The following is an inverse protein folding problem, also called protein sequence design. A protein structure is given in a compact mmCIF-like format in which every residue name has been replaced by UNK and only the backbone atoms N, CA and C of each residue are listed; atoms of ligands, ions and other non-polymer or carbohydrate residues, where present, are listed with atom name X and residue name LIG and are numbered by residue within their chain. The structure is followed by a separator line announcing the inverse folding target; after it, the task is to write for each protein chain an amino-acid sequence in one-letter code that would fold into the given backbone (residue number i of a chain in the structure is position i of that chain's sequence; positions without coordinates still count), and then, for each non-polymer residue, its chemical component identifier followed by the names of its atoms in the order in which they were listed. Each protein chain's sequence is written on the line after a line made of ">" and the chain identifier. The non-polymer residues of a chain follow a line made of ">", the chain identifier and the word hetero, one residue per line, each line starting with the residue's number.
data_IF_043699823341
#
_entry.id   IF_043699823341
#
_cell.length_a   1.000
_cell.length_b   1.000
_cell.length_c   1.000
_cell.angle_alpha   90.00
_cell.angle_beta   90.00
_cell.angle_gamma   90.00
#
_symmetry.space_group_name_H-M   'P 1'
#
loop_
_entity.id
_entity.type
_entity.pdbx_description
1 polymer ?
#
# COMPACT_ATOMS: atom_id res chain seq x y z
N UNK A 1 15.05 -1.71 -4.91
CA UNK A 1 14.43 -3.12 -5.16
C UNK A 1 14.72 -3.99 -6.44
N UNK A 2 14.92 -3.64 -7.55
CA UNK A 2 15.15 -4.14 -8.62
C UNK A 2 16.60 -4.49 -8.70
N UNK A 3 17.43 -3.50 -8.46
CA UNK A 3 19.02 -3.73 -8.63
C UNK A 3 19.49 -4.66 -7.48
N UNK A 4 18.91 -4.67 -6.59
CA UNK A 4 18.79 -5.53 -5.11
C UNK A 4 18.94 -7.16 -5.91
N UNK A 5 17.54 -7.25 -6.73
CA UNK A 5 17.03 -8.90 -7.06
C UNK A 5 18.32 -9.07 -8.73
N UNK A 6 18.71 -7.87 -9.50
CA UNK A 6 19.31 -8.17 -10.18
C UNK A 6 20.55 -8.87 -9.72
N UNK A 7 21.39 -8.04 -8.82
CA UNK A 7 22.40 -8.72 -8.35
C UNK A 7 22.23 -10.03 -7.47
N UNK A 8 21.57 -10.31 -6.59
CA UNK A 8 21.02 -11.43 -6.07
C UNK A 8 20.93 -12.41 -7.22
N UNK A 9 20.24 -12.48 -7.99
CA UNK A 9 20.03 -13.35 -9.84
C UNK A 9 21.59 -13.31 -10.38
N UNK A 10 22.47 -12.48 -10.70
CA UNK A 10 24.02 -12.70 -10.84
C UNK A 10 24.85 -13.56 -10.04
N UNK A 11 24.72 -12.70 -8.49
CA UNK A 11 25.49 -13.39 -8.02
C UNK A 11 25.01 -15.39 -7.79
N UNK A 12 23.87 -15.70 -7.72
CA UNK A 12 23.56 -17.40 -7.79
C UNK A 12 22.83 -17.65 -8.52
N UNK A 13 22.72 -17.01 -10.19
CA UNK A 13 22.51 -17.99 -11.02
C UNK A 13 23.98 -18.04 -12.02
N UNK A 14 24.22 -16.72 -12.21
CA UNK A 14 25.65 -16.51 -12.71
C UNK A 14 27.18 -16.79 -12.32
N UNK A 15 27.05 -16.93 -10.87
CA UNK A 15 28.02 -17.34 -9.60
C UNK A 15 29.32 -15.90 -10.02
N UNK A 16 28.41 -14.49 -11.02
CA UNK A 16 29.33 -13.12 -11.03
C UNK A 16 29.44 -12.29 -9.31
N UNK A 17 30.60 -12.26 -9.24
CA UNK A 17 30.33 -10.96 -7.61
C UNK A 17 30.96 -9.64 -8.12
N UNK A 18 31.79 -9.60 -9.32
CA UNK A 18 32.31 -8.41 -9.87
C UNK A 18 32.24 -8.29 -11.50
N UNK A 19 31.63 -7.33 -12.13
CA UNK A 19 32.02 -6.96 -13.03
C UNK A 19 32.95 -5.71 -13.54
N UNK A 20 33.42 -6.39 -14.90
CA UNK A 20 34.38 -5.25 -14.91
C UNK A 20 35.47 -4.72 -14.00
N UNK A 21 35.76 -5.70 -13.40
CA UNK A 21 36.52 -5.39 -11.73
C UNK A 21 35.75 -4.52 -11.13
N UNK A 22 34.63 -4.33 -10.93
CA UNK A 22 34.18 -3.30 -9.67
C UNK A 22 32.98 -4.26 -9.25
N UNK A 23 32.74 -3.79 -7.97
CA UNK A 23 31.79 -5.07 -7.51
C UNK A 23 30.27 -4.62 -8.06
N UNK A 24 29.20 -5.15 -8.07
CA UNK A 24 28.15 -5.31 -8.32
C UNK A 24 27.31 -3.99 -7.96
N UNK A 25 27.62 -3.75 -6.63
CA UNK A 25 26.96 -2.17 -6.21
C UNK A 25 27.35 -1.39 -7.08
N UNK A 26 29.02 -0.94 -7.13
CA UNK A 26 29.30 -0.20 -7.78
C UNK A 26 28.70 0.04 -9.17
N UNK A 27 29.10 -0.81 -9.72
CA UNK A 27 28.40 -1.29 -11.11
C UNK A 27 26.74 -0.67 -11.24
N UNK A 28 26.11 -1.26 -10.60
CA UNK A 28 24.58 -0.39 -10.43
C UNK A 28 24.47 0.47 -9.80
N UNK A 29 25.07 1.54 -9.51
CA UNK A 29 24.77 2.79 -9.51
C UNK A 29 24.95 3.78 -10.22
N UNK A 30 26.17 3.90 -11.39
CA UNK A 30 25.99 3.99 -12.25
C UNK A 30 25.59 3.97 -13.70
N UNK A 31 25.17 2.56 -13.29
CA UNK A 31 24.09 1.82 -14.90
C UNK A 31 23.08 1.22 -14.32
N UNK A 32 22.02 2.18 -15.46
CA UNK A 32 20.62 1.47 -14.68
C UNK A 32 20.35 -0.51 -14.90
N UNK A 33 19.54 -0.72 -13.65
CA UNK A 33 19.06 -2.20 -14.15
C UNK A 33 18.64 -2.64 -15.43
N UNK A 34 18.13 -1.87 -15.68
CA UNK A 34 17.00 -2.08 -16.67
C UNK A 34 18.19 -1.47 -18.65
N UNK A 35 18.89 -1.25 -18.37
CA UNK A 35 19.80 -1.29 -19.39
C UNK A 35 20.21 -2.59 -19.98
N UNK A 36 19.56 -3.77 -20.51
CA UNK A 36 20.06 -5.07 -21.10
C UNK A 36 21.41 -5.33 -21.31
N UNK A 37 21.07 -4.06 -22.84
CA UNK A 37 22.09 -4.06 -23.80
C UNK A 37 23.50 -4.11 -22.80
N UNK A 38 24.18 -3.29 -21.86
CA UNK A 38 25.07 -2.83 -21.59
C UNK A 38 25.58 -4.14 -20.46
N UNK A 39 24.39 -4.42 -19.79
CA UNK A 39 25.07 -5.73 -18.56
C UNK A 39 25.11 -6.86 -19.95
N UNK A 40 24.31 -7.14 -20.91
CA UNK A 40 24.49 -8.31 -21.57
C UNK A 40 26.17 -7.64 -22.37
N UNK A 41 27.09 -6.73 -22.74
CA UNK A 41 27.76 -6.50 -22.89
C UNK A 41 29.30 -7.01 -21.81
N UNK A 42 28.86 -6.43 -20.83
CA UNK A 42 29.87 -6.87 -19.82
C UNK A 42 30.12 -7.59 -19.50
N UNK A 43 28.80 -9.25 -19.21
CA UNK A 43 28.88 -10.23 -18.78
C UNK A 43 29.12 -10.99 -20.41
N UNK A 44 29.40 -10.54 -21.36
CA UNK A 44 29.59 -11.53 -22.57
C UNK A 44 31.39 -11.22 -22.40
N UNK A 45 31.76 -9.78 -22.65
CA UNK A 45 32.99 -10.06 -21.98
C UNK A 45 33.51 -10.19 -21.02
N UNK A 46 33.02 -10.39 -19.73
CA UNK A 46 33.70 -11.25 -18.79
C UNK A 46 33.60 -12.69 -18.88
N UNK A 47 32.28 -12.91 -19.27
CA UNK A 47 32.54 -14.57 -19.54
C UNK A 47 33.49 -14.93 -20.89
N UNK A 48 33.63 -13.96 -21.68
CA UNK A 48 34.69 -14.55 -22.88
C UNK A 48 36.14 -14.34 -21.98
N UNK A 49 36.84 -13.49 -21.21
CA UNK A 49 38.22 -13.30 -20.45
C UNK A 49 38.09 -14.10 -19.90
N UNK A 50 37.26 -14.58 -18.73
CA UNK A 50 37.55 -15.50 -17.81
C UNK A 50 37.22 -16.83 -18.23
N UNK A 51 36.65 -17.30 -19.51
CA UNK A 51 36.43 -18.77 -20.03
C UNK A 51 37.03 -19.18 -21.31
N UNK A 52 38.13 -18.92 -21.45
CA UNK A 52 39.30 -19.16 -22.34
C UNK A 52 39.72 -20.79 -22.54
N UNK A 53 40.78 -21.09 -22.80
CA UNK A 53 41.12 -22.41 -23.34
C UNK A 53 41.02 -23.84 -21.99
N UNK A 54 40.67 -23.49 -20.94
CA UNK A 54 40.39 -24.32 -19.79
C UNK A 54 39.16 -23.93 -18.62
N UNK A 55 38.33 -24.83 -19.45
CA UNK A 55 36.84 -24.50 -19.04
C UNK A 55 36.62 -24.33 -17.30
N UNK A 56 37.63 -24.36 -16.16
CA UNK A 56 37.68 -24.42 -15.01
C UNK A 56 38.27 -23.57 -14.20
N UNK A 57 38.34 -22.69 -14.44
CA UNK A 57 39.28 -21.62 -13.52
C UNK A 57 37.92 -20.29 -13.21
N UNK A 58 36.61 -20.14 -13.53
CA UNK A 58 35.98 -19.27 -13.30
C UNK A 58 34.66 -19.74 -13.14
N UNK A 59 33.94 -19.53 -12.02
CA UNK A 59 32.36 -20.03 -11.25
C UNK A 59 31.61 -19.60 -12.94
N UNK A 60 31.80 -18.44 -13.42
CA UNK A 60 31.12 -17.81 -14.73
C UNK A 60 30.90 -18.96 -15.66
N UNK A 61 31.71 -19.56 -16.12
CA UNK A 61 32.32 -20.41 -17.25
C UNK A 61 30.93 -21.59 -16.79
N UNK A 62 30.66 -22.33 -15.74
CA UNK A 62 29.98 -23.42 -15.47
C UNK A 62 28.32 -22.55 -15.85
N UNK A 63 28.22 -21.28 -16.00
CA UNK A 63 27.06 -20.84 -16.54
C UNK A 63 26.63 -21.02 -17.93
N UNK A 64 27.82 -21.41 -18.77
CA UNK A 64 27.91 -21.68 -19.97
C UNK A 64 26.86 -23.09 -20.53
N UNK A 65 27.20 -23.84 -19.78
CA UNK A 65 26.33 -25.30 -19.59
C UNK A 65 24.55 -25.00 -19.41
N UNK A 66 24.52 -24.33 -18.32
CA UNK A 66 23.20 -23.76 -17.73
C UNK A 66 22.31 -23.21 -18.78
N UNK A 67 23.01 -22.02 -19.90
CA UNK A 67 22.49 -21.40 -20.78
C UNK A 67 22.41 -22.19 -22.54
N UNK A 68 22.93 -23.46 -21.98
CA UNK A 68 22.54 -24.26 -23.19
C UNK A 68 23.11 -24.09 -25.08
N UNK A 69 24.80 -23.48 -24.33
CA UNK A 69 25.62 -23.22 -25.08
C UNK A 69 26.65 -24.03 -25.42
N UNK A 70 26.09 -25.27 -25.10
CA UNK A 70 27.01 -26.98 -25.53
C UNK A 70 26.03 -26.73 -26.61
N UNK A 71 26.71 -27.39 -27.64
CA UNK A 71 26.53 -27.83 -29.13
C UNK A 71 26.07 -29.16 -28.43
N UNK A 72 24.36 -29.31 -28.71
CA UNK A 72 23.26 -30.11 -28.94
C UNK A 72 22.99 -30.88 -30.64
N UNK A 73 23.76 -32.01 -30.56
CA UNK A 73 23.24 -32.71 -32.39
C UNK A 73 22.22 -32.94 -32.66
N UNK A 74 22.08 -31.86 -33.89
CA UNK A 74 20.80 -31.68 -34.62
C UNK A 74 20.21 -30.26 -34.32
N UNK A 75 20.51 -29.01 -33.15
CA UNK A 75 20.20 -28.02 -33.39
C UNK A 75 21.20 -26.66 -33.61
N UNK A 76 20.54 -25.64 -33.89
CA UNK A 76 21.72 -24.51 -34.56
C UNK A 76 22.49 -24.14 -33.06
N UNK A 77 23.76 -23.28 -33.22
CA UNK A 77 24.59 -23.53 -32.21
C UNK A 77 23.68 -22.11 -31.66
N UNK A 78 23.68 -21.82 -30.32
CA UNK A 78 22.92 -20.32 -30.01
C UNK A 78 24.44 -19.31 -29.85
N UNK A 79 24.48 -17.97 -30.31
CA UNK A 79 25.11 -17.05 -30.07
C UNK A 79 25.21 -17.34 -28.10
N UNK A 80 26.12 -16.68 -27.82
CA UNK A 80 26.74 -16.76 -26.10
C UNK A 80 25.68 -15.37 -26.11
N UNK A 81 26.17 -14.19 -26.58
CA UNK A 81 25.41 -13.30 -26.36
C UNK A 81 23.89 -13.39 -26.56
N UNK A 82 23.22 -14.07 -26.85
CA UNK A 82 21.94 -14.27 -27.36
C UNK A 82 21.44 -15.00 -26.38
N UNK A 83 21.71 -16.03 -25.66
CA UNK A 83 21.57 -16.66 -24.24
C UNK A 83 21.42 -15.88 -23.09
N UNK A 84 22.49 -14.91 -23.41
CA UNK A 84 23.13 -14.04 -21.82
C UNK A 84 21.95 -12.95 -21.91
N UNK A 85 21.66 -12.59 -23.11
CA UNK A 85 20.81 -11.35 -23.55
C UNK A 85 19.09 -12.11 -22.94
N UNK A 86 18.68 -13.19 -23.47
CA UNK A 86 17.50 -14.17 -22.72
C UNK A 86 17.18 -14.21 -21.41
N UNK A 87 18.90 -14.50 -20.70
CA UNK A 87 18.28 -14.87 -19.22
C UNK A 87 18.54 -13.28 -18.81
N UNK A 88 19.29 -12.25 -19.39
CA UNK A 88 19.30 -11.18 -18.67
C UNK A 88 17.87 -10.79 -18.44
N UNK A 89 17.06 -10.86 -19.60
CA UNK A 89 16.19 -9.87 -20.13
C UNK A 89 15.08 -10.63 -18.90
N UNK A 90 14.92 -11.86 -18.88
CA UNK A 90 14.24 -12.26 -17.77
C UNK A 90 14.42 -12.17 -16.09
N UNK A 91 15.56 -11.77 -15.70
CA UNK A 91 15.99 -11.36 -14.63
C UNK A 91 15.31 -9.61 -14.51
N UNK A 92 15.81 -9.18 -15.31
CA UNK A 92 15.41 -7.72 -15.37
C UNK A 92 13.60 -7.41 -15.58
N UNK A 93 12.79 -8.62 -16.22
CA UNK A 93 11.74 -8.16 -15.99
C UNK A 93 10.90 -9.12 -14.72
N UNK A 94 11.36 -9.79 -14.10
CA UNK A 94 10.96 -10.35 -12.86
C UNK A 94 11.22 -9.50 -12.05
N UNK A 95 13.01 -8.47 -11.74
CA UNK A 95 13.14 -7.24 -11.27
C UNK A 95 12.06 -6.30 -11.23
N UNK A 96 11.82 -5.88 -12.26
CA UNK A 96 10.13 -4.77 -12.98
C UNK A 96 8.80 -5.31 -12.25
N UNK A 97 8.54 -6.60 -12.20
CA UNK A 97 7.60 -7.21 -11.67
C UNK A 97 7.88 -7.00 -10.45
N UNK A 98 8.54 -6.94 -9.10
CA UNK A 98 9.13 -6.99 -7.67
C UNK A 98 9.01 -6.12 -7.56
N UNK A 99 9.44 -4.97 -8.48
CA UNK A 99 9.52 -3.42 -7.82
C UNK A 99 8.05 -2.42 -8.32
N UNK A 100 7.26 -3.62 -9.09
CA UNK A 100 6.37 -2.37 -9.47
C UNK A 100 4.82 -3.15 -8.26
N UNK A 101 5.19 -4.45 -8.03
CA UNK A 101 4.27 -4.80 -6.45
C UNK A 101 4.19 -3.98 -5.75
N UNK A 102 5.71 -4.23 -4.92
CA UNK A 102 5.97 -3.26 -4.43
C UNK A 102 5.65 -2.15 -4.10
N UNK A 103 5.97 -1.01 -5.22
CA UNK A 103 5.19 0.30 -5.44
C UNK A 103 3.65 0.09 -5.39
N UNK A 104 2.78 -0.99 -5.49
CA UNK A 104 1.80 -1.04 -5.28
C UNK A 104 1.22 -0.62 -4.08
N UNK A 105 1.79 -2.08 -3.25
CA UNK A 105 1.67 -2.54 -1.73
C UNK A 105 1.93 -1.25 -0.79
N UNK A 106 3.10 0.25 -1.12
CA UNK A 106 3.67 0.81 -0.73
C UNK A 106 2.11 1.64 -0.83
N UNK A 107 1.99 1.50 -1.98
CA UNK A 107 0.94 2.96 -2.11
C UNK A 107 -0.22 2.40 -1.49
N UNK A 108 -0.98 1.24 -1.92
CA UNK A 108 -2.01 0.73 -1.06
C UNK A 108 -2.01 0.78 -0.41
N UNK A 109 -0.53 0.67 1.15
CA UNK A 109 -0.38 0.75 2.52
C UNK A 109 -0.43 2.46 3.21
N UNK A 110 0.42 3.33 1.93
CA UNK A 110 -0.13 4.70 2.49
C UNK A 110 -1.11 5.07 2.15
N UNK A 111 -2.06 4.85 1.12
CA UNK A 111 -3.72 5.12 0.87
C UNK A 111 -4.74 4.85 2.48
N UNK A 112 -4.10 3.78 2.46
CA UNK A 112 -5.32 2.80 3.98
C UNK A 112 -4.68 3.98 5.00
N UNK A 113 -3.17 3.89 5.28
CA UNK A 113 -3.24 4.95 6.49
C UNK A 113 -3.76 6.52 6.41
N UNK A 114 -3.47 7.09 5.27
CA UNK A 114 -3.83 8.37 5.31
C UNK A 114 -5.53 8.33 5.43
N UNK A 115 -6.31 7.10 4.92
CA UNK A 115 -7.74 7.31 4.58
C UNK A 115 -8.20 6.83 6.47
N UNK A 116 -7.40 6.12 6.91
CA UNK A 116 -7.76 6.04 8.77
C UNK A 116 -7.14 7.34 9.20
N UNK A 117 -6.28 7.61 9.09
CA UNK A 117 -6.19 9.23 9.90
C UNK A 117 -6.93 10.31 9.27
N UNK A 118 -7.72 10.59 8.28
CA UNK A 118 -8.35 11.14 7.79
C UNK A 118 -10.02 11.26 8.38
N UNK A 119 -10.25 9.77 8.37
CA UNK A 119 -11.68 9.28 8.97
C UNK A 119 -11.63 9.26 10.61
N UNK A 120 -10.54 9.23 11.27
CA UNK A 120 -10.16 9.31 12.37
C UNK A 120 -10.32 11.17 13.03
N UNK A 121 -10.06 11.60 12.30
CA UNK A 121 -10.37 13.23 12.33
C UNK A 121 -11.60 14.13 11.75
N UNK A 122 -12.10 13.36 11.43
CA UNK A 122 -13.13 13.60 10.69
C UNK A 122 -14.72 13.25 11.86
N UNK A 123 -14.29 11.76 12.13
CA UNK A 123 -15.13 11.22 13.38
C UNK A 123 -14.96 11.92 14.77
N UNK A 124 -13.66 12.48 15.08
CA UNK A 124 -13.47 12.86 16.25
C UNK A 124 -14.15 14.80 16.10
N UNK A 125 -13.78 15.07 15.11
CA UNK A 125 -14.59 16.34 14.88
C UNK A 125 -16.35 16.75 14.88
N UNK A 126 -16.73 15.46 14.36
CA UNK A 126 -18.47 15.32 13.65
C UNK A 126 -19.01 15.14 15.51
N UNK A 127 -17.94 13.92 16.43
CA UNK A 127 -18.60 13.35 17.84
C UNK A 127 -18.64 14.67 18.35
N UNK A 128 -17.56 16.19 18.54
CA UNK A 128 -17.55 16.94 19.16
C UNK A 128 -18.84 18.02 18.57
N UNK A 129 -19.18 17.91 17.70
CA UNK A 129 -20.42 18.47 17.25
C UNK A 129 -22.15 18.09 17.63
N UNK A 130 -22.14 16.71 17.30
CA UNK A 130 -23.15 15.94 17.56
C UNK A 130 -23.49 15.86 19.30
N UNK A 131 -22.81 15.69 20.08
CA UNK A 131 -22.65 16.23 21.73
C UNK A 131 -23.48 17.45 21.79
N UNK A 132 -22.61 18.66 21.19
CA UNK A 132 -23.42 19.67 21.37
C UNK A 132 -24.68 19.92 20.94
N UNK A 133 -24.77 19.61 19.63
CA UNK A 133 -26.53 19.47 19.10
C UNK A 133 -27.38 18.49 19.92
N UNK A 134 -27.46 16.93 20.22
CA UNK A 134 -27.93 16.70 21.23
C UNK A 134 -28.06 17.37 22.63
N UNK A 135 -27.07 18.28 23.01
CA UNK A 135 -27.22 18.58 24.28
C UNK A 135 -28.14 19.79 24.18
N UNK A 136 -28.37 20.69 23.28
CA UNK A 136 -29.29 21.73 22.49
C UNK A 136 -30.64 21.61 22.25
N UNK A 137 -30.95 19.60 21.99
CA UNK A 137 -32.14 19.76 22.04
C UNK A 137 -32.50 18.92 23.39
N UNK A 138 -31.78 18.31 24.09
CA UNK A 138 -32.01 17.93 25.41
C UNK A 138 -32.63 19.09 26.24
N UNK A 139 -32.17 20.42 25.88
CA UNK A 139 -32.24 21.85 26.33
C UNK A 139 -33.59 22.43 26.67
N UNK A 140 -34.11 22.06 25.13
CA UNK A 140 -35.10 22.59 24.67
C UNK A 140 -37.14 21.73 24.86
N UNK A 141 -36.45 20.44 24.92
CA UNK A 141 -37.21 19.42 25.69
C UNK A 141 -37.41 20.10 27.25
N UNK A 142 -36.40 20.04 27.80
CA UNK A 142 -36.56 20.34 29.34
C UNK A 142 -37.00 21.55 29.63
N UNK A 143 -37.44 22.79 28.70
CA UNK A 143 -37.91 24.10 28.66
C UNK A 143 -39.82 23.65 28.79
N UNK A 144 -39.84 22.67 27.59
CA UNK A 144 -41.25 22.54 26.67
C UNK A 144 -41.77 21.62 28.32
N UNK A 145 -41.11 20.91 28.83
CA UNK A 145 -41.47 19.51 29.94
C UNK A 145 -42.35 20.47 30.82
N UNK A 146 -40.84 21.85 31.45
CA UNK A 146 -41.41 22.76 32.42
C UNK A 146 -42.50 23.61 32.03
N UNK A 147 -42.49 24.04 30.37
CA UNK A 147 -44.08 24.81 30.44
C UNK A 147 -45.35 24.08 30.73
N UNK A 148 -44.93 22.66 30.33
CA UNK A 148 -46.15 21.60 30.18
C UNK A 148 -46.66 21.54 31.90
N UNK A 149 -45.90 21.00 32.72
CA UNK A 149 -45.93 20.96 33.85
C UNK A 149 -46.57 22.14 34.67
N UNK A 150 -45.84 23.72 34.39
CA UNK A 150 -46.64 24.84 35.12
C UNK A 150 -48.07 25.03 34.35
N UNK A 151 -48.23 24.59 33.40
CA UNK A 151 -49.56 24.83 32.68
C UNK A 151 -50.49 23.74 33.11
N UNK A 152 -50.29 22.49 33.05
CA UNK A 152 -51.34 21.50 33.91
C UNK A 152 -51.80 21.94 34.97
N UNK A 153 -50.51 22.15 36.07
CA UNK A 153 -50.69 23.21 37.46
C UNK A 153 -51.80 24.36 37.44
N UNK A 154 -51.79 25.31 36.69
CA UNK A 154 -52.57 26.37 35.81
C UNK A 154 -54.07 25.82 35.93
N UNK A 155 -53.85 24.77 34.76
CA UNK A 155 -55.64 24.59 34.55
C UNK A 155 -56.50 23.74 35.31
N UNK A 156 -55.12 23.31 36.03
CA UNK A 156 -56.24 22.34 36.92
C UNK A 156 -56.74 23.25 38.20
N UNK A 157 -55.80 24.51 38.83
CA UNK A 157 -56.34 25.51 39.97
C UNK A 157 -57.55 26.23 38.63
N UNK A 158 -57.67 26.57 37.82
CA UNK A 158 -58.41 27.39 36.82
C UNK A 158 -60.07 26.55 37.06
N UNK A 159 -59.78 25.40 36.56
CA UNK A 159 -61.01 24.33 36.95
C UNK A 159 -61.54 24.02 37.83
N UNK A 160 -60.57 24.07 38.86
CA UNK A 160 -61.20 24.44 40.67
C UNK A 160 -62.18 25.22 40.68
N UNK A 161 -61.83 26.47 40.70
CA UNK A 161 -62.29 27.81 40.67
C UNK A 161 -63.47 27.92 40.35
N UNK A 162 -63.92 27.42 39.20
CA UNK A 162 -64.95 27.20 38.07
C UNK A 162 -65.73 26.10 39.09
N UNK A 163 -65.48 25.07 39.17
CA UNK A 163 -66.08 24.19 39.81
C UNK A 163 -66.80 24.75 41.55
N UNK A 164 -66.15 25.43 41.99
CA UNK A 164 -66.25 26.05 43.33
C UNK A 164 -67.55 26.89 43.09
N UNK A 165 -67.53 27.80 42.13
CA UNK A 165 -68.16 29.24 41.84
C UNK A 165 -69.95 28.35 41.30
N UNK A 166 -69.28 27.22 40.32
CA UNK A 166 -70.99 26.52 40.02
C UNK A 166 -71.87 25.97 41.02
N UNK A 167 -71.19 25.69 42.66
CA UNK A 167 -71.89 25.44 43.70
C UNK A 167 -72.52 26.29 44.72
N UNK A 168 -71.54 27.50 44.34
CA UNK A 168 -72.35 28.63 45.31
C UNK A 168 -73.63 29.16 44.82
N UNK A 169 -73.59 29.39 42.81
CA UNK A 169 -74.44 30.08 42.62
C UNK A 169 -75.49 28.74 42.52
N UNK A 170 -76.06 27.69 42.85
CA UNK A 170 -76.70 26.19 43.17
C UNK A 170 -77.11 26.71 44.57
N UNK A 171 -76.36 26.66 45.76
CA UNK A 171 -76.86 27.22 47.29
C UNK A 171 -77.80 27.93 47.09
N UNK A 172 -77.85 29.54 46.21
CA UNK A 172 -77.99 30.69 46.58
C UNK A 172 -79.44 30.68 45.22
N UNK A 173 -79.88 29.75 44.71
CA UNK A 173 -80.93 29.29 44.22
C UNK A 173 -81.89 28.42 44.55
N UNK A 174 -81.81 27.36 46.01
CA UNK A 174 -82.58 27.26 46.60
C UNK A 174 -83.39 28.20 47.84
#
# INVERSE_FOLDING_TARGET
>A
MGVKTVIRALQEYFKIHSLNGTSLQSFFKTTAYTDISKIVSVIDTEMSTSCGLSSAVSPICGSREKFGLVAVRGQPMVKQKDAITRAITKVVNKAKLTANTEAANVKSATTATITAEKTNAINATYASWQTTIIASIVAIVVIILIMVIIYLILRYRRKKKIKKKLQYIKLLEE
#
